data_IF_369780267265
#
_entry.id   IF_369780267265
#
_cell.length_a   1.000
_cell.length_b   1.000
_cell.length_c   1.000
_cell.angle_alpha   90.00
_cell.angle_beta   90.00
_cell.angle_gamma   90.00
#
_symmetry.space_group_name_H-M   'P 1'
#
loop_
_entity.id
_entity.type
_entity.pdbx_description
1 polymer ?
#
# COMPACT_ATOMS: atom_id res chain seq x y z
N UNK A 1 -16.51 -26.99 -0.40
CA UNK A 1 -15.28 -27.39 0.02
C UNK A 1 -14.36 -26.39 -1.08
N UNK A 2 -14.32 -26.29 -1.95
CA UNK A 2 -13.24 -25.26 -3.01
C UNK A 2 -13.52 -24.06 -2.19
N UNK A 3 -14.32 -23.53 -2.31
CA UNK A 3 -14.90 -22.07 -1.96
C UNK A 3 -13.93 -21.37 -0.58
N UNK A 4 -12.84 -22.32 0.17
CA UNK A 4 -11.70 -22.44 1.57
C UNK A 4 -10.80 -22.32 0.69
N UNK A 5 -10.16 -22.92 -0.70
CA UNK A 5 -8.77 -22.49 -1.42
C UNK A 5 -8.57 -21.59 -2.61
N UNK A 6 -10.08 -20.63 -3.17
CA UNK A 6 -9.78 -20.30 -4.20
C UNK A 6 -11.07 -19.32 -3.66
N UNK A 7 -10.24 -17.99 -3.90
CA UNK A 7 -11.28 -16.59 -4.29
C UNK A 7 -12.46 -16.75 -4.97
N UNK A 8 -13.20 -15.60 -3.69
CA UNK A 8 -15.48 -15.79 -4.42
C UNK A 8 -15.06 -15.69 -5.85
N UNK A 9 -14.40 -14.47 -6.42
CA UNK A 9 -14.33 -14.41 -7.86
C UNK A 9 -14.08 -15.48 -8.97
N UNK A 10 -13.11 -16.11 -8.26
CA UNK A 10 -12.33 -17.20 -9.11
C UNK A 10 -13.45 -18.16 -9.48
N UNK A 11 -13.84 -18.80 -8.09
CA UNK A 11 -14.84 -19.39 -8.36
C UNK A 11 -16.30 -19.16 -9.05
N UNK A 12 -16.70 -17.87 -8.91
CA UNK A 12 -18.26 -17.43 -9.72
C UNK A 12 -17.41 -17.56 -11.59
N UNK A 13 -16.43 -17.30 -11.65
CA UNK A 13 -15.54 -17.13 -13.09
C UNK A 13 -16.06 -18.88 -13.57
N UNK A 14 -14.99 -19.59 -12.60
CA UNK A 14 -15.15 -20.92 -12.76
C UNK A 14 -16.35 -21.90 -13.04
N UNK A 15 -17.28 -21.35 -12.48
CA UNK A 15 -18.86 -22.28 -12.48
C UNK A 15 -19.45 -21.00 -14.01
N UNK A 16 -19.22 -19.90 -14.37
CA UNK A 16 -19.84 -19.48 -15.08
C UNK A 16 -19.27 -19.71 -16.61
N UNK A 17 -18.03 -19.86 -16.66
CA UNK A 17 -17.68 -20.54 -17.99
C UNK A 17 -17.72 -22.13 -18.39
N UNK A 18 -18.32 -23.21 -19.50
CA UNK A 18 -18.04 -24.10 -19.65
C UNK A 18 -16.94 -24.79 -19.76
N UNK A 19 -16.48 -23.97 -20.18
CA UNK A 19 -14.62 -24.59 -20.60
C UNK A 19 -13.91 -24.79 -19.18
N UNK A 20 -12.98 -26.02 -19.40
CA UNK A 20 -11.88 -26.31 -18.24
C UNK A 20 -11.15 -24.70 -18.43
N UNK A 21 -10.68 -24.63 -17.33
CA UNK A 21 -9.50 -23.30 -17.15
C UNK A 21 -8.20 -23.86 -17.88
N UNK A 22 -7.56 -23.10 -18.63
CA UNK A 22 -6.59 -23.37 -19.17
C UNK A 22 -5.22 -22.33 -18.91
N UNK A 23 -3.92 -22.77 -18.96
CA UNK A 23 -3.00 -21.44 -18.78
C UNK A 23 -3.04 -20.50 -19.64
N UNK A 24 -3.62 -19.92 -19.26
CA UNK A 24 -3.67 -18.41 -20.12
C UNK A 24 -3.47 -17.25 -19.39
N UNK A 25 -3.23 -16.19 -20.09
CA UNK A 25 -3.24 -15.03 -19.08
C UNK A 25 -3.64 -13.61 -20.40
N UNK A 26 -4.25 -12.90 -19.88
CA UNK A 26 -4.74 -11.35 -20.58
C UNK A 26 -4.03 -10.54 -20.49
N UNK A 27 -3.55 -9.37 -21.47
CA UNK A 27 -3.39 -8.13 -20.43
C UNK A 27 -4.38 -7.29 -20.45
N UNK A 28 -4.52 -6.46 -19.41
CA UNK A 28 -5.92 -5.96 -18.75
C UNK A 28 -4.92 -4.71 -17.44
N UNK A 29 -5.53 -3.96 -17.89
CA UNK A 29 -5.36 -3.31 -16.82
C UNK A 29 -6.26 -3.26 -15.03
N UNK A 30 -5.49 -3.15 -13.97
CA UNK A 30 -5.52 -3.77 -12.84
C UNK A 30 -5.34 -2.82 -12.13
N UNK A 31 -5.91 -2.95 -10.77
CA UNK A 31 -5.26 -2.39 -9.16
C UNK A 31 -5.21 -3.66 -8.46
N UNK A 32 -3.10 -3.99 -8.48
CA UNK A 32 -2.49 -4.50 -7.48
C UNK A 32 -2.66 -3.76 -6.09
N UNK A 33 -3.03 -4.75 -4.90
CA UNK A 33 -2.93 -4.53 -3.41
C UNK A 33 -2.21 -5.34 -2.65
N UNK A 34 -1.05 -5.37 -1.97
CA UNK A 34 -0.13 -5.41 -1.06
C UNK A 34 -0.26 -4.85 0.13
N UNK A 35 -0.52 -5.25 1.23
CA UNK A 35 -0.65 -4.87 2.84
C UNK A 35 0.30 -6.41 3.77
N UNK A 36 0.58 -5.52 4.85
CA UNK A 36 2.33 -6.21 5.16
C UNK A 36 2.08 -5.96 6.61
N UNK A 37 2.42 -6.58 7.94
CA UNK A 37 2.36 -5.80 9.07
C UNK A 37 3.07 -5.06 9.59
N UNK A 38 3.48 -4.29 10.24
CA UNK A 38 4.80 -3.81 10.61
C UNK A 38 5.37 -4.35 11.71
N UNK A 39 6.61 -5.14 11.42
CA UNK A 39 7.61 -5.71 12.34
C UNK A 39 7.22 -7.23 13.05
N UNK A 40 6.51 -7.34 12.01
CA UNK A 40 5.80 -8.93 12.07
C UNK A 40 7.17 -9.74 12.37
N UNK A 41 8.30 -9.72 12.13
CA UNK A 41 8.91 -10.50 12.77
C UNK A 41 9.47 -10.21 14.36
N UNK A 42 9.44 -9.09 14.88
CA UNK A 42 9.23 -8.75 16.11
C UNK A 42 8.24 -9.14 17.04
N UNK A 43 7.32 -8.92 16.27
CA UNK A 43 5.67 -9.39 16.72
C UNK A 43 5.68 -10.95 16.88
N UNK A 44 5.95 -11.93 15.97
CA UNK A 44 6.07 -13.19 15.86
C UNK A 44 6.91 -13.48 17.34
N UNK A 45 7.94 -12.82 17.32
CA UNK A 45 9.33 -13.37 18.31
C UNK A 45 8.70 -13.26 20.10
N UNK A 46 7.31 -12.22 19.53
CA UNK A 46 6.41 -12.39 21.53
C UNK A 46 5.77 -13.51 21.84
N UNK A 47 5.60 -14.26 20.63
CA UNK A 47 4.73 -16.07 20.47
C UNK A 47 5.83 -17.31 20.54
N UNK A 48 7.21 -16.95 20.67
CA UNK A 48 8.04 -17.83 20.57
C UNK A 48 7.51 -19.62 21.60
N UNK A 49 6.94 -18.68 22.65
CA UNK A 49 6.83 -20.19 23.94
C UNK A 49 4.98 -20.43 23.53
N UNK A 50 4.26 -19.51 22.40
CA UNK A 50 2.85 -19.71 22.09
C UNK A 50 2.46 -19.74 20.40
N UNK A 51 3.35 -20.89 19.73
CA UNK A 51 2.67 -20.89 18.39
C UNK A 51 1.61 -20.87 17.91
N UNK A 52 0.74 -21.55 18.81
CA UNK A 52 -1.00 -21.56 17.99
C UNK A 52 -1.17 -20.12 18.83
N UNK A 53 -1.10 -19.40 19.88
CA UNK A 53 -1.34 -17.78 20.12
C UNK A 53 -0.69 -17.01 18.77
N UNK A 54 0.26 -17.56 18.30
CA UNK A 54 0.37 -16.80 17.08
C UNK A 54 -0.20 -16.91 15.93
N UNK A 55 -0.48 -18.44 15.46
CA UNK A 55 -1.42 -18.79 14.78
C UNK A 55 -2.97 -18.13 14.64
N UNK A 56 -3.25 -18.35 15.91
CA UNK A 56 -5.08 -17.59 16.18
C UNK A 56 -4.95 -16.22 15.80
N UNK A 57 -4.14 -15.05 15.96
CA UNK A 57 -3.75 -13.51 16.08
C UNK A 57 -4.02 -13.38 14.64
N UNK A 58 -2.78 -14.09 13.84
CA UNK A 58 -2.67 -13.78 12.43
C UNK A 58 -3.66 -14.21 11.67
N UNK A 59 -4.24 -15.38 11.82
CA UNK A 59 -5.46 -15.92 11.02
C UNK A 59 -6.78 -14.83 11.83
N UNK A 60 -6.85 -13.69 12.50
CA UNK A 60 -7.81 -13.11 12.82
C UNK A 60 -7.52 -11.66 12.61
N UNK A 61 -6.46 -11.63 12.20
CA UNK A 61 -6.07 -10.34 11.57
C UNK A 61 -6.19 -11.10 9.81
N UNK A 62 -6.04 -11.92 9.43
CA UNK A 62 -6.22 -12.34 7.89
C UNK A 62 -7.57 -12.66 7.48
N UNK A 63 -8.58 -12.80 8.46
CA UNK A 63 -9.96 -13.09 8.39
C UNK A 63 -10.80 -11.39 8.35
N UNK A 64 -10.22 -10.72 9.21
CA UNK A 64 -11.16 -9.38 8.94
C UNK A 64 -10.94 -8.66 8.07
N UNK A 65 -9.48 -8.64 7.68
CA UNK A 65 -8.66 -7.93 6.61
C UNK A 65 -9.21 -8.13 4.95
N UNK A 66 -9.36 -9.72 4.92
CA UNK A 66 -9.61 -10.53 3.87
C UNK A 66 -11.11 -10.06 3.73
N UNK A 67 -11.66 -10.02 4.58
CA UNK A 67 -13.39 -9.54 4.57
C UNK A 67 -13.44 -8.12 4.72
N UNK A 68 -12.71 -7.16 4.84
CA UNK A 68 -12.91 -6.04 3.85
C UNK A 68 -12.49 -5.91 2.69
N UNK A 69 -11.76 -6.63 2.33
CA UNK A 69 -10.73 -6.47 0.71
C UNK A 69 -12.40 -7.34 0.30
N UNK A 70 -12.78 -8.20 0.27
CA UNK A 70 -13.84 -8.91 -0.19
C UNK A 70 -14.95 -8.77 -0.63
N UNK A 71 -15.37 -7.42 0.97
CA UNK A 71 -16.52 -6.60 0.54
C UNK A 71 -16.54 -5.53 -0.74
N UNK A 72 -15.20 -5.44 -1.31
CA UNK A 72 -14.90 -4.41 -2.12
C UNK A 72 -14.56 -4.41 -3.52
N UNK A 73 -15.09 -6.12 -3.94
CA UNK A 73 -14.76 -6.74 -4.85
C UNK A 73 -13.70 -7.64 -5.15
N UNK A 74 -12.14 -7.35 -4.08
CA UNK A 74 -11.10 -8.03 -4.26
C UNK A 74 -11.26 -9.52 -4.71
N UNK A 75 -10.25 -10.02 -5.55
CA UNK A 75 -9.71 -11.00 -5.98
C UNK A 75 -8.48 -11.10 -4.99
N UNK A 76 -8.70 -11.97 -4.10
CA UNK A 76 -7.76 -12.69 -3.30
C UNK A 76 -6.91 -13.49 -4.11
N UNK A 77 -5.72 -13.18 -4.37
CA UNK A 77 -4.07 -13.81 -4.60
C UNK A 77 -3.72 -14.90 -4.17
N UNK A 78 -2.69 -14.65 -2.75
CA UNK A 78 -2.40 -15.36 -1.87
C UNK A 78 -2.26 -14.69 -1.04
N UNK A 79 -1.41 -15.23 0.27
CA UNK A 79 -0.91 -14.33 2.05
C UNK A 79 0.21 -15.39 1.77
N UNK A 80 1.46 -14.35 1.79
CA UNK A 80 2.54 -13.94 2.10
C UNK A 80 3.16 -14.03 3.76
N UNK A 81 3.22 -14.97 4.26
CA UNK A 81 3.32 -14.86 5.38
C UNK A 81 1.78 -14.03 6.41
N UNK A 82 2.11 -12.60 7.05
CA UNK A 82 1.44 -11.92 6.89
C UNK A 82 1.00 -11.16 6.21
N UNK A 83 1.32 -11.30 5.23
CA UNK A 83 0.86 -10.34 3.70
C UNK A 83 -0.58 -10.56 3.32
N UNK A 84 -0.87 -9.79 2.37
CA UNK A 84 -2.01 -9.93 1.99
C UNK A 84 -1.95 -9.74 0.67
N UNK A 85 -2.53 -10.21 -0.63
CA UNK A 85 -2.03 -9.71 -1.82
C UNK A 85 -3.21 -9.95 -2.66
N UNK A 86 -3.48 -9.02 -3.16
CA UNK A 86 -4.84 -9.26 -3.76
C UNK A 86 -5.24 -8.08 -5.24
N UNK A 87 -5.70 -8.50 -6.37
CA UNK A 87 -6.36 -7.62 -7.28
C UNK A 87 -7.74 -7.38 -7.29
N UNK A 88 -7.80 -5.65 -7.93
CA UNK A 88 -9.06 -5.34 -8.51
C UNK A 88 -9.47 -5.00 -9.86
N UNK A 89 -10.63 -5.65 -10.57
CA UNK A 89 -10.82 -6.00 -12.16
C UNK A 89 -10.62 -7.02 -12.51
N UNK A 90 -10.21 -8.01 -11.73
CA UNK A 90 -9.79 -9.55 -12.44
C UNK A 90 -10.13 -9.96 -11.29
N UNK A 91 -10.96 -11.40 -11.55
CA UNK A 91 -11.38 -12.19 -12.74
C UNK A 91 -12.64 -11.52 -13.15
N UNK A 92 -13.35 -10.41 -12.56
CA UNK A 92 -14.54 -9.95 -12.73
C UNK A 92 -14.01 -8.32 -13.36
N UNK A 93 -14.61 -7.89 -14.42
CA UNK A 93 -14.55 -6.37 -15.25
C UNK A 93 -14.80 -5.59 -14.12
N UNK A 94 -14.19 -4.73 -13.31
CA UNK A 94 -14.40 -2.93 -12.55
C UNK A 94 -14.00 -2.27 -13.38
N UNK A 95 -15.19 -1.39 -13.71
CA UNK A 95 -13.98 -0.07 -14.77
C UNK A 95 -13.53 1.14 -12.97
N UNK A 96 -14.28 1.15 -12.04
CA UNK A 96 -14.02 1.39 -10.82
C UNK A 96 -12.53 1.28 -10.01
N UNK A 97 -11.85 -0.21 -10.79
CA UNK A 97 -11.44 -0.70 -9.63
C UNK A 97 -10.12 -0.11 -8.74
N UNK A 98 -9.24 0.80 -9.58
CA UNK A 98 -8.66 1.83 -8.68
C UNK A 98 -9.04 2.54 -7.49
N UNK A 99 -10.36 2.77 -7.39
CA UNK A 99 -11.04 3.98 -6.72
C UNK A 99 -11.80 2.51 -5.59
N UNK A 100 -12.32 1.50 -6.28
CA UNK A 100 -12.81 0.50 -4.89
C UNK A 100 -11.29 -0.04 -3.98
N UNK A 101 -10.28 -0.10 -5.04
CA UNK A 101 -8.85 -0.33 -4.26
C UNK A 101 -8.52 0.57 -3.13
N UNK A 102 -8.18 1.60 -3.65
CA UNK A 102 -8.36 2.99 -2.52
C UNK A 102 -9.58 3.10 -1.60
N UNK A 103 -10.95 2.65 -1.80
CA UNK A 103 -11.78 2.45 -0.64
C UNK A 103 -11.70 1.08 0.40
N UNK A 104 -11.26 0.27 -0.14
CA UNK A 104 -10.92 -0.73 0.48
C UNK A 104 -9.33 -0.82 1.73
N UNK A 105 -8.34 0.27 1.20
CA UNK A 105 -7.13 0.39 1.54
C UNK A 105 -7.86 0.83 2.96
N UNK A 106 -8.51 1.99 2.65
CA UNK A 106 -8.69 3.49 3.73
C UNK A 106 -9.58 2.65 5.02
N UNK A 107 -10.91 1.58 4.48
CA UNK A 107 -11.34 0.79 5.44
C UNK A 107 -10.79 -0.42 5.91
N UNK A 108 -9.71 -0.75 5.38
CA UNK A 108 -8.71 -1.81 6.22
C UNK A 108 -7.68 -1.01 6.92
N UNK A 109 -7.62 -0.05 6.78
CA UNK A 109 -6.90 0.54 8.39
C UNK A 109 -7.94 0.99 9.33
N UNK A 110 -9.10 1.01 8.84
CA UNK A 110 -10.11 1.49 9.64
C UNK A 110 -10.59 0.37 10.73
N UNK A 111 -10.33 -1.18 9.61
CA UNK A 111 -10.32 -2.47 10.60
C UNK A 111 -9.28 -2.57 11.19
N UNK A 112 -8.03 -2.42 11.11
CA UNK A 112 -6.74 -2.46 11.78
C UNK A 112 -6.80 -2.00 13.20
N UNK A 113 -7.31 -0.54 13.00
CA UNK A 113 -7.69 0.33 14.06
C UNK A 113 -8.39 -0.52 15.40
N UNK A 114 -9.46 -1.24 14.90
CA UNK A 114 -10.49 -1.94 15.62
C UNK A 114 -9.93 -3.30 16.30
N UNK A 115 -9.02 -3.43 15.16
CA UNK A 115 -8.15 -5.25 15.47
C UNK A 115 -7.17 -4.75 16.83
N UNK A 116 -6.66 -3.67 16.92
CA UNK A 116 -5.63 -3.19 17.68
C UNK A 116 -6.37 -2.68 18.89
N UNK A 117 -7.71 -2.16 18.89
CA UNK A 117 -8.38 -2.11 20.02
C UNK A 117 -8.83 -3.44 20.69
N UNK A 118 -9.20 -3.99 20.12
CA UNK A 118 -9.21 -5.71 20.57
C UNK A 118 -8.02 -6.39 20.93
N UNK A 119 -6.92 -6.35 20.42
CA UNK A 119 -5.99 -6.89 20.93
C UNK A 119 -5.36 -6.49 22.09
N UNK A 120 -5.30 -5.06 22.52
CA UNK A 120 -4.97 -4.68 23.10
C UNK A 120 -5.80 -4.60 24.47
N UNK A 121 -7.39 -4.87 24.21
CA UNK A 121 -7.31 -5.48 25.38
C UNK A 121 -7.93 -6.48 26.02
N UNK A 122 -7.19 -7.49 24.99
CA UNK A 122 -6.41 -8.90 25.14
C UNK A 122 -5.07 -9.05 25.51
N UNK A 123 -4.48 -7.89 25.89
CA UNK A 123 -3.00 -7.77 26.93
C UNK A 123 -2.11 -8.57 25.09
N UNK A 124 -2.71 -8.52 23.47
CA UNK A 124 -1.99 -8.39 22.84
C UNK A 124 -0.97 -7.65 22.33
N UNK A 125 0.45 -8.29 21.44
CA UNK A 125 1.03 -7.02 20.91
C UNK A 125 -0.20 -6.07 19.52
N UNK A 126 0.44 -4.52 19.69
CA UNK A 126 -0.35 -3.79 18.65
C UNK A 126 0.18 -4.40 17.17
N UNK A 127 -0.75 -4.29 16.28
CA UNK A 127 -0.82 -4.54 14.93
C UNK A 127 -1.01 -3.02 13.96
N UNK A 128 0.13 -2.85 13.53
CA UNK A 128 -0.31 -1.96 12.29
C UNK A 128 0.18 -2.43 10.18
N UNK A 129 -0.78 -1.71 9.70
CA UNK A 129 -0.63 -2.54 8.50
C UNK A 129 -0.23 -1.43 7.36
N UNK A 130 0.77 -1.49 6.74
CA UNK A 130 1.08 -1.13 5.51
C UNK A 130 0.73 -1.41 4.46
N UNK A 131 0.04 -0.66 3.33
CA UNK A 131 -0.66 -0.32 1.92
C UNK A 131 0.19 0.12 1.15
N UNK A 132 0.72 -0.91 -0.05
CA UNK A 132 1.16 -0.21 -1.23
C UNK A 132 -0.29 -0.86 -2.74
N UNK A 133 -0.55 0.06 -3.38
CA UNK A 133 -1.51 -0.09 -4.62
C UNK A 133 -0.93 0.72 -5.71
N UNK A 134 -0.99 0.06 -7.16
CA UNK A 134 -0.67 0.03 -8.31
C UNK A 134 -1.03 -0.32 -9.11
N UNK A 135 -1.93 0.56 -10.28
CA UNK A 135 -2.37 0.43 -11.17
C UNK A 135 -1.81 0.10 -12.38
N UNK A 136 -1.74 -0.66 -13.43
CA UNK A 136 -1.21 -1.05 -14.40
C UNK A 136 -1.77 -1.56 -15.55
N UNK A 137 -1.27 -2.04 -16.75
CA UNK A 137 -1.38 -2.89 -17.73
C UNK A 137 -0.71 -4.29 -17.09
N UNK A 138 -1.01 -5.34 -16.45
CA UNK A 138 -0.92 -6.62 -16.08
C UNK A 138 -1.35 -7.79 -16.47
N UNK A 139 -0.24 -8.82 -16.99
CA UNK A 139 -1.12 -10.45 -17.23
C UNK A 139 -1.53 -10.81 -16.46
N UNK A 140 -2.61 -11.02 -16.39
CA UNK A 140 -4.06 -12.11 -15.38
C UNK A 140 -4.22 -12.88 -16.00
N UNK A 141 -4.40 -13.58 -15.28
CA UNK A 141 -5.00 -15.96 -15.72
C UNK A 141 -4.38 -16.66 -15.31
N UNK A 142 -4.77 -18.02 -15.37
CA UNK A 142 -4.04 -18.77 -14.86
C UNK A 142 -2.81 -19.15 -15.09
N UNK A 143 -1.29 -19.45 -13.72
CA UNK A 143 -0.44 -19.33 -14.02
C UNK A 143 0.16 -20.59 -13.30
N UNK A 144 1.21 -21.09 -13.78
CA UNK A 144 1.69 -22.47 -12.96
C UNK A 144 2.20 -23.49 -14.06
N UNK A 145 1.99 -24.69 -13.26
CA UNK A 145 2.09 -26.04 -14.47
C UNK A 145 0.62 -26.63 -14.74
N UNK A 146 0.74 -27.51 -15.70
CA UNK A 146 -0.25 -28.57 -16.03
C UNK A 146 -0.54 -28.87 -15.02
N UNK A 147 -0.28 -29.36 -13.81
CA UNK A 147 -0.47 -30.32 -12.70
C UNK A 147 -1.35 -28.80 -11.22
N UNK A 148 -0.57 -27.66 -11.63
CA UNK A 148 -0.98 -26.83 -10.47
C UNK A 148 -1.07 -25.46 -11.22
N UNK A 149 -1.89 -24.74 -11.33
CA UNK A 149 -2.09 -23.15 -11.94
C UNK A 149 -2.89 -22.39 -10.23
N UNK A 150 -2.09 -21.01 -10.29
CA UNK A 150 -3.09 -19.93 -10.08
C UNK A 150 -3.55 -19.10 -10.65
N UNK A 151 -4.73 -18.77 -10.24
CA UNK A 151 -5.28 -17.06 -10.81
C UNK A 151 -4.70 -16.11 -10.30
N UNK A 152 -3.79 -15.37 -10.86
CA UNK A 152 -3.18 -14.58 -10.41
C UNK A 152 -2.82 -13.34 -11.42
N UNK A 153 -2.05 -12.48 -11.14
CA UNK A 153 -1.16 -11.12 -11.84
C UNK A 153 -0.01 -11.21 -11.70
N UNK A 154 0.82 -10.58 -13.16
CA UNK A 154 2.14 -11.14 -13.71
C UNK A 154 2.91 -9.45 -14.07
N UNK A 155 3.86 -8.95 -13.50
CA UNK A 155 4.32 -8.19 -13.96
C UNK A 155 5.06 -6.96 -13.47
N UNK A 156 5.51 -5.67 -14.07
CA UNK A 156 6.30 -4.88 -13.24
C UNK A 156 4.91 -3.71 -11.93
N UNK A 157 3.99 -3.99 -12.64
CA UNK A 157 2.99 -3.71 -11.81
C UNK A 157 2.04 -4.06 -10.57
N UNK A 158 2.55 -5.14 -10.47
CA UNK A 158 2.40 -6.36 -9.18
C UNK A 158 4.07 -5.88 -8.31
N UNK A 159 5.11 -5.62 -9.16
CA UNK A 159 6.32 -5.77 -8.05
C UNK A 159 5.94 -3.88 -7.74
N UNK A 160 6.15 -3.28 -8.69
CA UNK A 160 5.71 -1.59 -7.83
C UNK A 160 4.75 -1.53 -6.62
N UNK A 161 3.57 -2.34 -6.56
CA UNK A 161 2.47 -2.34 -5.62
C UNK A 161 3.54 -2.82 -4.16
N UNK A 162 3.95 -3.93 -4.33
CA UNK A 162 4.96 -4.39 -3.22
C UNK A 162 5.86 -3.52 -2.74
N UNK A 163 6.51 -2.88 -3.84
CA UNK A 163 7.48 -1.84 -3.08
C UNK A 163 7.06 -0.74 -2.76
N UNK A 164 5.85 -0.19 -2.91
CA UNK A 164 5.38 0.73 -2.58
C UNK A 164 4.07 0.11 -0.98
N UNK A 165 4.16 -0.72 -0.95
CA UNK A 165 4.17 -0.95 0.64
C UNK A 165 5.67 -0.69 1.18
N UNK A 166 6.43 -1.26 1.08
CA UNK A 166 7.62 -1.37 1.52
C UNK A 166 8.36 0.22 1.82
N UNK A 167 7.99 0.82 0.78
CA UNK A 167 8.06 2.45 1.06
C UNK A 167 7.47 3.37 1.48
N UNK A 168 6.43 2.72 2.25
CA UNK A 168 5.89 3.13 3.29
C UNK A 168 6.71 3.64 5.05
N UNK A 169 7.83 2.26 4.59
CA UNK A 169 8.46 2.31 6.02
C UNK A 169 9.02 3.87 6.37
N UNK A 170 10.22 4.40 5.58
CA UNK A 170 11.11 5.35 5.38
C UNK A 170 10.15 6.99 5.56
N UNK A 171 9.08 6.88 5.05
CA UNK A 171 8.17 8.32 5.55
C UNK A 171 7.01 7.99 6.98
N UNK A 172 7.03 6.80 7.70
CA UNK A 172 6.05 6.36 8.11
C UNK A 172 4.75 6.68 7.91
N UNK A 173 4.62 6.76 6.28
CA UNK A 173 2.80 6.90 5.93
C UNK A 173 2.60 5.49 5.88
N UNK A 174 1.24 4.92 6.21
CA UNK A 174 0.67 4.06 5.72
C UNK A 174 -0.37 3.31 4.43
N UNK A 175 -0.28 4.26 3.50
CA UNK A 175 -1.14 3.68 2.52
C UNK A 175 -0.01 4.74 1.13
N UNK A 176 0.00 3.98 0.43
CA UNK A 176 1.41 4.30 -0.98
C UNK A 176 0.04 3.69 -1.67
N UNK A 177 0.52 4.94 -3.04
CA UNK A 177 -0.18 4.33 -4.05
C UNK A 177 0.60 5.14 -5.34
N UNK A 178 0.54 4.46 -6.76
CA UNK A 178 1.29 4.35 -7.77
C UNK A 178 0.62 5.93 -8.38
N UNK A 179 1.48 6.34 -9.60
CA UNK A 179 1.21 7.37 -10.38
C UNK A 179 -0.31 7.58 -11.49
N UNK A 180 -0.31 6.16 -11.44
CA UNK A 180 -1.92 5.90 -12.83
C UNK A 180 -2.87 5.69 -11.63
N UNK A 181 -2.69 5.00 -10.48
CA UNK A 181 -3.59 4.96 -9.57
C UNK A 181 -4.57 6.51 -9.08
N UNK A 182 -3.19 7.42 -8.66
CA UNK A 182 -3.55 8.46 -8.11
C UNK A 182 -4.19 9.41 -9.36
N UNK A 183 -3.84 9.24 -10.46
CA UNK A 183 -4.55 9.41 -12.33
C UNK A 183 -5.97 9.65 -11.66
N UNK A 184 -6.48 8.06 -11.31
CA UNK A 184 -7.86 7.57 -11.40
C UNK A 184 -8.81 8.56 -10.29
N UNK A 185 -8.24 8.21 -9.36
CA UNK A 185 -8.73 8.56 -7.85
C UNK A 185 -8.51 10.12 -7.23
N UNK A 186 -8.00 10.66 -7.83
CA UNK A 186 -7.74 12.08 -7.60
C UNK A 186 -8.82 13.44 -7.24
N UNK A 187 -9.49 12.85 -8.33
CA UNK A 187 -11.03 13.59 -7.98
C UNK A 187 -11.54 13.07 -7.12
N UNK A 188 -11.48 12.01 -6.32
CA UNK A 188 -12.88 11.71 -5.11
C UNK A 188 -12.21 11.42 -3.74
N UNK A 189 -10.62 11.31 -3.55
CA UNK A 189 -9.92 10.74 -2.47
C UNK A 189 -8.95 11.81 -2.34
N UNK A 190 -8.42 12.16 -1.51
CA UNK A 190 -7.53 13.26 -0.92
C UNK A 190 -5.88 12.45 -0.94
N UNK A 191 -5.14 12.75 -1.24
CA UNK A 191 -3.70 12.54 -1.82
C UNK A 191 -2.79 13.11 -1.71
N UNK A 192 -1.58 13.09 -1.17
CA UNK A 192 -0.44 13.64 -1.05
C UNK A 192 0.45 13.44 -1.69
N UNK A 193 1.32 14.26 -2.57
CA UNK A 193 2.84 13.55 -3.24
C UNK A 193 3.67 13.37 -2.29
N UNK A 194 4.39 12.34 -1.62
CA UNK A 194 5.58 12.56 -0.74
C UNK A 194 6.76 12.66 -1.73
N UNK A 195 7.31 11.73 -2.57
CA UNK A 195 8.74 11.86 -3.32
C UNK A 195 8.57 11.28 -4.62
N UNK A 196 9.76 11.53 -5.28
CA UNK A 196 9.76 10.58 -6.39
C UNK A 196 10.83 9.64 -6.14
N UNK A 197 10.94 8.31 -6.43
CA UNK A 197 11.57 7.16 -6.19
C UNK A 197 12.05 7.08 -7.01
N UNK A 198 13.13 6.04 -6.95
CA UNK A 198 14.12 4.85 -7.98
C UNK A 198 13.75 3.95 -7.32
N UNK A 199 12.85 2.84 -8.24
CA UNK A 199 12.78 1.33 -7.03
C UNK A 199 13.71 0.69 -7.68
N UNK A 200 13.98 -0.37 -7.42
CA UNK A 200 15.17 -1.23 -7.52
C UNK A 200 14.81 -2.09 -8.67
N UNK A 201 15.58 -2.12 -9.52
CA UNK A 201 15.61 -2.62 -10.73
C UNK A 201 14.94 -1.62 -11.83
N UNK A 202 14.52 -0.23 -11.98
CA UNK A 202 14.05 1.00 -12.39
C UNK A 202 15.15 1.93 -12.82
N UNK A 203 14.86 2.33 -13.98
CA UNK A 203 16.15 3.63 -14.05
C UNK A 203 15.27 4.88 -14.06
N UNK A 204 13.92 5.13 -14.24
CA UNK A 204 12.77 5.88 -14.13
C UNK A 204 12.54 5.73 -12.81
N UNK A 205 12.52 7.25 -12.25
CA UNK A 205 11.71 7.71 -11.43
C UNK A 205 10.36 7.59 -11.25
N UNK A 206 9.64 7.51 -10.02
CA UNK A 206 8.59 6.82 -9.94
C UNK A 206 7.92 8.00 -8.88
N UNK A 207 6.78 9.01 -9.31
CA UNK A 207 6.23 9.51 -7.92
C UNK A 207 5.11 8.60 -7.18
N UNK A 208 5.24 8.80 -5.92
CA UNK A 208 4.62 8.18 -4.63
C UNK A 208 3.68 9.20 -4.50
N UNK A 209 2.25 8.88 -4.29
CA UNK A 209 1.38 9.30 -3.25
C UNK A 209 1.19 8.60 -2.27
N UNK A 210 0.95 9.52 -0.76
CA UNK A 210 -0.24 9.16 0.60
C UNK A 210 -1.50 8.73 0.12
N UNK A 211 -2.30 7.97 0.19
CA UNK A 211 -3.40 7.97 0.17
C UNK A 211 -4.26 8.15 1.30
N UNK A 212 -4.80 9.22 1.87
CA UNK A 212 -5.37 10.12 2.79
C UNK A 212 -6.90 9.83 3.56
N UNK A 213 -7.76 9.93 2.79
CA UNK A 213 -8.63 10.19 3.07
C UNK A 213 -9.72 10.18 1.71
N UNK A 214 -11.35 10.13 1.90
CA UNK A 214 -12.22 10.44 0.86
C UNK A 214 -12.20 12.17 0.77
N UNK A 215 -12.09 12.60 -0.30
CA UNK A 215 -12.76 14.27 -0.54
C UNK A 215 -13.62 14.80 0.75
N UNK A 216 -13.17 16.01 0.97
CA UNK A 216 -13.58 16.34 1.85
C UNK A 216 -14.06 15.58 2.99
N UNK A 217 -13.47 14.72 3.79
CA UNK A 217 -13.53 14.47 5.15
C UNK A 217 -12.37 14.51 5.88
N UNK A 218 -11.19 15.09 5.15
CA UNK A 218 -10.05 15.77 6.19
C UNK A 218 -10.11 16.91 7.22
N UNK A 219 -9.69 16.71 8.27
CA UNK A 219 -9.74 18.13 8.62
C UNK A 219 -8.87 19.14 8.04
N UNK A 220 -9.67 20.00 8.26
CA UNK A 220 -8.67 21.78 7.87
C UNK A 220 -7.63 21.70 8.00
N UNK A 221 -7.01 21.12 9.36
CA UNK A 221 -5.44 21.20 9.66
C UNK A 221 -4.65 20.30 8.87
N UNK A 222 -5.11 19.11 8.48
CA UNK A 222 -4.41 18.33 7.65
C UNK A 222 -4.53 18.89 6.46
N UNK A 223 -5.58 19.08 5.83
CA UNK A 223 -5.11 19.80 4.37
C UNK A 223 -3.97 20.95 4.32
N UNK A 224 -4.01 22.12 5.31
CA UNK A 224 -2.75 22.80 5.89
C UNK A 224 -1.63 22.16 5.28
N UNK A 225 -1.30 21.29 6.34
CA UNK A 225 -0.15 20.30 6.24
C UNK A 225 0.22 19.65 4.97
N UNK A 226 -0.78 19.34 3.97
CA UNK A 226 -0.62 18.51 2.91
C UNK A 226 0.03 20.20 2.23
N UNK A 227 -0.46 20.87 2.07
CA UNK A 227 0.03 22.73 1.56
C UNK A 227 1.33 23.01 1.76
N UNK A 228 1.62 22.74 2.99
CA UNK A 228 3.11 22.87 3.64
C UNK A 228 4.07 22.21 3.15
N UNK A 229 3.23 20.43 3.25
CA UNK A 229 4.44 19.21 2.59
C UNK A 229 4.46 19.69 1.15
N UNK A 230 3.79 20.27 0.22
CA UNK A 230 4.05 20.30 -1.29
C UNK A 230 4.78 21.60 -1.52
N UNK A 231 5.00 22.60 -0.54
CA UNK A 231 5.85 23.51 -0.73
C UNK A 231 7.34 23.08 -0.55
N UNK A 232 7.12 22.73 0.78
CA UNK A 232 8.49 21.83 1.03
C UNK A 232 9.05 21.11 0.13
N UNK A 233 8.34 20.18 -0.49
CA UNK A 233 8.65 18.93 -1.43
C UNK A 233 9.22 20.07 -2.74
N UNK A 234 8.75 20.95 -2.96
CA UNK A 234 9.34 21.81 -4.27
C UNK A 234 10.40 22.08 -3.94
N UNK A 235 10.46 22.91 -2.79
CA UNK A 235 12.15 23.28 -2.31
C UNK A 235 13.23 22.48 -2.22
N UNK A 236 12.91 21.14 -1.81
CA UNK A 236 13.44 20.12 -1.40
C UNK A 236 14.10 19.67 -3.07
N UNK A 237 12.75 19.34 -3.91
CA UNK A 237 13.45 19.35 -5.21
C UNK A 237 14.65 20.28 -6.07
N UNK A 238 14.39 21.20 -5.84
CA UNK A 238 14.77 22.09 -6.36
C UNK A 238 16.55 22.69 -5.27
N UNK A 239 16.74 21.63 -4.83
CA UNK A 239 17.90 21.46 -3.56
C UNK A 239 18.18 23.16 -3.21
N UNK A 240 17.04 23.26 -2.71
CA UNK A 240 16.77 24.70 -2.02
C UNK A 240 16.38 24.46 -0.40
N UNK A 241 17.55 23.15 0.37
CA UNK A 241 17.43 22.62 1.48
C UNK A 241 17.44 23.23 2.80
N UNK A 242 17.40 24.43 3.00
CA UNK A 242 17.48 25.62 3.86
C UNK A 242 16.33 26.18 4.14
N UNK A 243 15.76 26.31 2.82
CA UNK A 243 14.32 27.11 2.60
C UNK A 243 13.11 25.84 2.79
N UNK A 244 13.48 24.44 2.48
CA UNK A 244 12.28 23.55 2.52
C UNK A 244 12.25 23.02 3.86
N UNK A 245 13.23 23.37 4.49
CA UNK A 245 13.68 22.78 6.51
C UNK A 245 12.27 23.39 6.97
N UNK A 246 12.58 25.20 6.36
CA UNK A 246 11.79 26.15 7.14
C UNK A 246 10.27 26.03 7.61
N UNK A 247 10.18 25.50 5.95
CA UNK A 247 8.81 24.87 5.85
C UNK A 247 7.92 23.49 6.22
N UNK A 248 9.20 22.66 6.02
CA UNK A 248 8.67 21.61 6.83
C UNK A 248 8.75 21.76 8.24
N UNK A 249 9.66 22.65 9.05
CA UNK A 249 9.19 22.76 10.72
C UNK A 249 7.82 23.50 11.17
N UNK A 250 7.24 24.42 9.91
CA UNK A 250 6.04 24.92 10.08
C UNK A 250 4.93 23.97 10.35
N UNK A 251 5.10 22.72 8.80
CA UNK A 251 4.30 21.89 8.70
C UNK A 251 4.25 20.50 10.35
N UNK A 252 5.65 20.09 10.73
CA UNK A 252 5.76 19.69 11.84
C UNK A 252 5.27 20.38 12.93
N UNK A 253 5.56 21.69 13.32
CA UNK A 253 4.82 22.48 14.18
C UNK A 253 3.55 22.18 14.42
N UNK A 254 3.24 22.45 12.90
CA UNK A 254 1.52 22.63 12.77
C UNK A 254 0.38 20.92 13.14
N UNK A 255 1.17 19.58 13.04
CA UNK A 255 1.03 18.51 13.19
C UNK A 255 2.04 17.50 13.28
N UNK A 256 2.77 18.02 14.65
CA UNK A 256 3.81 16.64 15.19
C UNK A 256 3.84 15.02 15.05
N UNK A 257 2.46 14.92 14.72
CA UNK A 257 2.26 13.56 14.78
C UNK A 257 2.27 13.17 12.58
N UNK A 258 2.23 14.30 12.03
CA UNK A 258 2.57 14.13 10.56
C UNK A 258 3.96 13.54 10.06
N UNK A 259 4.35 12.17 10.39
CA UNK A 259 5.89 11.31 9.82
C UNK A 259 6.34 11.60 8.77
N UNK A 260 5.17 11.83 7.77
CA UNK A 260 6.06 12.40 6.23
C UNK A 260 7.03 13.50 6.44
N UNK A 261 6.35 14.55 7.37
CA UNK A 261 6.68 15.81 7.28
C UNK A 261 7.71 15.93 8.37
N UNK A 262 8.18 14.86 9.01
CA UNK A 262 8.90 14.37 9.92
C UNK A 262 10.65 14.15 9.22
N UNK A 263 9.93 12.89 8.35
CA UNK A 263 11.15 12.60 7.70
C UNK A 263 11.83 12.88 6.55
N UNK A 264 10.88 14.35 5.75
CA UNK A 264 11.59 14.96 5.41
C UNK A 264 12.71 16.60 5.88
N UNK A 265 11.97 16.60 6.91
CA UNK A 265 12.47 17.67 7.98
C UNK A 265 13.92 16.90 8.33
N UNK A 266 13.73 15.53 8.71
CA UNK A 266 15.40 15.13 9.12
C UNK A 266 16.15 15.08 8.10
N UNK A 267 15.32 14.72 6.61
CA UNK A 267 16.73 14.61 5.65
C UNK A 267 17.37 15.97 5.39
N UNK A 268 15.91 17.61 5.27
CA UNK A 268 16.81 18.42 5.02
C UNK A 268 17.94 19.43 6.37
N UNK A 269 17.78 18.62 7.32
CA UNK A 269 18.80 18.90 8.61
C UNK A 269 20.12 18.27 7.84
N UNK A 270 20.21 17.15 7.73
CA UNK A 270 20.82 16.62 7.08
C UNK A 270 22.06 16.64 6.04
N UNK A 271 20.90 17.59 4.65
CA UNK A 271 21.70 17.67 3.20
C UNK A 271 21.67 19.24 3.57
N UNK A 272 21.42 20.66 4.73
CA UNK A 272 21.98 21.45 4.92
C UNK A 272 22.96 21.67 5.41
N UNK A 273 23.30 20.35 6.49
CA UNK A 273 24.91 20.04 6.74
C UNK A 273 26.01 19.76 6.11
N UNK A 274 25.18 18.97 5.06
CA UNK A 274 26.37 17.73 4.45
C UNK A 274 25.47 17.43 3.32
N UNK A 275 25.45 18.87 2.04
CA UNK A 275 24.87 18.41 0.79
C UNK A 275 25.73 17.50 -0.05
N UNK A 276 24.46 16.45 -0.88
CA UNK A 276 25.06 15.76 -1.91
C UNK A 276 25.74 16.13 -3.11
N UNK A 277 26.99 15.20 -3.51
CA UNK A 277 27.62 16.08 -4.63
C UNK A 277 26.97 16.27 -5.62
N UNK A 278 25.90 14.95 -6.09
CA UNK A 278 25.20 15.21 -7.54
C UNK A 278 23.63 14.93 -6.79
N UNK A 279 22.79 15.87 -6.64
CA UNK A 279 21.07 15.94 -6.36
C UNK A 279 20.39 15.84 -7.41
N UNK A 280 19.40 14.89 -8.08
CA UNK A 280 18.42 14.98 -9.31
C UNK A 280 16.86 14.89 -8.69
N UNK A 281 16.63 14.77 -7.70
CA UNK A 281 15.21 15.33 -6.44
C UNK A 281 14.38 13.65 -6.73
N UNK A 282 15.72 13.02 -6.64
CA UNK A 282 14.83 11.66 -6.45
C UNK A 282 15.25 10.61 -5.26
N UNK A 283 14.55 9.71 -4.93
CA UNK A 283 15.15 9.29 -3.37
C UNK A 283 15.65 7.46 -3.70
N UNK A 284 16.74 7.11 -4.13
CA UNK A 284 16.72 5.46 -3.93
C UNK A 284 16.30 4.68 -2.71
N UNK A 285 14.81 3.82 -3.08
CA UNK A 285 14.92 3.19 -2.00
C UNK A 285 15.67 1.98 -2.09
N UNK A 286 15.75 1.98 -0.67
CA UNK A 286 16.99 1.02 -0.66
C UNK A 286 16.12 -0.58 -0.48
N UNK A 287 17.36 -1.33 -1.03
CA UNK A 287 17.02 -2.67 -1.07
C UNK A 287 16.47 -3.64 0.76
#
# INVERSE_FOLDING_TARGET
>A
MFSRYLSPQVVERLVSQPELPRLAGDQIEVTAFFSDIKGFSTFSERFAQDPQGLVRVLNTYLTRVSGVLLQHGACLDKYIGDAVVCIFGAPLRMEDHARRACAAALDVQAEVERIRADFTAQGLPDVYTRVGLNTAVMFVGNFGSEQLFNYTAMGDGMNLASRLEGANKPYGSRILIGPRTHALVSDVFETRELDRVRVAGKHEAVAIHELLGRKGELPPRKLEVCGLYAEGLALWRAARFAEAREVFVQAVALDPEDAPSRALLARCDRYVTAPPPAFDGVVDLDK
#
